data_IF_752774051477
#
_entry.id   IF_752774051477
#
_cell.length_a   1.000
_cell.length_b   1.000
_cell.length_c   1.000
_cell.angle_alpha   90.00
_cell.angle_beta   90.00
_cell.angle_gamma   90.00
#
_symmetry.space_group_name_H-M   'P 1'
#
loop_
_entity.id
_entity.type
_entity.pdbx_description
1 polymer ?
#
# COMPACT_ATOMS: atom_id res chain seq x y z
N UNK A 1 23.03 -54.41 8.22
CA UNK A 1 22.80 -52.98 8.04
C UNK A 1 23.46 -52.12 9.21
N UNK A 2 24.06 -51.20 8.94
CA UNK A 2 24.80 -50.57 10.25
C UNK A 2 24.34 -49.48 9.91
N UNK A 3 23.59 -48.02 10.99
CA UNK A 3 23.59 -47.00 11.03
C UNK A 3 24.64 -46.07 11.03
N UNK A 4 25.01 -44.63 10.72
CA UNK A 4 25.85 -44.04 11.43
C UNK A 4 24.95 -43.50 12.89
N UNK A 5 25.48 -43.34 13.81
CA UNK A 5 25.19 -43.11 14.94
C UNK A 5 25.03 -40.97 15.41
N UNK A 6 25.04 -40.51 14.25
CA UNK A 6 25.19 -38.95 14.00
C UNK A 6 24.63 -38.81 13.34
N UNK A 7 24.43 -39.40 12.01
CA UNK A 7 23.80 -38.73 10.69
C UNK A 7 22.59 -39.55 10.35
N UNK A 8 22.70 -41.06 10.77
CA UNK A 8 21.06 -41.43 10.90
C UNK A 8 21.68 -42.52 9.49
N UNK A 9 22.59 -42.08 8.40
CA UNK A 9 22.74 -43.00 6.78
C UNK A 9 23.10 -44.33 7.03
N UNK A 10 22.81 -45.49 6.51
CA UNK A 10 22.86 -46.66 6.30
C UNK A 10 24.44 -46.75 5.37
N UNK A 11 25.03 -47.14 6.54
CA UNK A 11 26.78 -47.62 5.78
C UNK A 11 26.77 -49.46 5.78
N UNK A 12 27.93 -48.99 4.83
CA UNK A 12 27.84 -50.11 3.55
C UNK A 12 28.95 -51.41 5.03
N UNK A 13 28.78 -52.45 4.85
CA UNK A 13 29.55 -53.41 6.41
C UNK A 13 30.92 -53.50 6.23
N UNK A 14 31.69 -52.75 4.60
CA UNK A 14 33.24 -52.61 4.88
C UNK A 14 33.85 -51.27 4.90
N UNK A 15 32.58 -50.12 5.33
CA UNK A 15 33.10 -48.51 5.31
C UNK A 15 33.11 -48.35 6.97
N UNK A 16 34.69 -48.06 7.48
CA UNK A 16 35.41 -47.50 8.10
C UNK A 16 34.88 -46.27 8.92
N UNK A 17 34.37 -45.54 8.06
CA UNK A 17 34.41 -43.41 8.00
C UNK A 17 32.78 -43.46 7.36
N UNK A 18 32.00 -42.71 7.58
CA UNK A 18 31.00 -42.29 7.27
C UNK A 18 31.36 -41.01 5.81
N UNK A 19 30.61 -41.46 5.21
CA UNK A 19 30.84 -40.58 3.75
C UNK A 19 30.32 -39.32 3.98
N UNK A 20 29.42 -39.17 4.76
CA UNK A 20 28.23 -37.98 4.81
C UNK A 20 29.05 -36.56 6.05
N UNK A 21 29.43 -37.58 7.16
CA UNK A 21 29.98 -36.26 8.44
C UNK A 21 31.12 -36.67 8.82
N UNK A 22 31.92 -37.93 7.75
CA UNK A 22 32.95 -38.07 8.47
C UNK A 22 33.76 -38.62 9.00
N UNK A 23 32.98 -39.27 10.47
CA UNK A 23 33.04 -40.10 11.79
C UNK A 23 33.84 -41.42 11.27
N UNK A 24 34.16 -41.70 12.24
CA UNK A 24 34.44 -43.65 11.98
C UNK A 24 33.64 -44.50 12.83
N UNK A 25 33.90 -45.31 12.50
CA UNK A 25 32.60 -45.85 12.89
C UNK A 25 32.66 -46.40 14.54
N UNK A 26 32.30 -46.62 15.54
CA UNK A 26 32.05 -45.97 16.83
C UNK A 26 32.60 -44.90 17.57
N UNK A 27 33.39 -44.07 17.10
CA UNK A 27 33.49 -42.83 17.97
C UNK A 27 32.47 -41.98 17.92
N UNK A 28 32.31 -41.26 19.59
CA UNK A 28 31.53 -40.53 20.45
C UNK A 28 32.14 -39.31 19.31
N UNK A 29 31.10 -38.18 19.56
CA UNK A 29 31.64 -36.87 18.26
C UNK A 29 31.93 -36.04 19.87
N UNK A 30 33.25 -36.11 20.00
CA UNK A 30 34.42 -35.22 21.07
C UNK A 30 33.96 -33.90 21.05
N UNK A 31 33.48 -33.39 20.16
CA UNK A 31 32.98 -31.30 19.39
C UNK A 31 31.46 -31.16 19.41
N UNK A 32 31.04 -30.42 19.88
CA UNK A 32 29.62 -29.82 19.80
C UNK A 32 30.06 -28.91 18.48
N UNK A 33 29.39 -29.42 17.46
CA UNK A 33 28.92 -28.71 16.06
C UNK A 33 27.95 -27.47 16.73
N UNK A 34 28.50 -26.36 17.81
CA UNK A 34 27.35 -25.53 18.27
C UNK A 34 27.59 -24.62 17.86
N UNK A 35 28.22 -24.11 16.03
CA UNK A 35 28.06 -22.83 15.12
C UNK A 35 27.05 -22.93 14.09
N UNK A 36 27.02 -23.92 13.31
CA UNK A 36 25.58 -24.61 12.68
C UNK A 36 24.02 -24.66 13.52
N UNK A 37 24.04 -25.28 14.39
CA UNK A 37 22.98 -25.41 15.27
C UNK A 37 22.54 -23.66 15.20
N UNK A 38 23.11 -23.23 15.64
CA UNK A 38 22.76 -22.04 16.42
C UNK A 38 22.11 -21.12 15.17
N UNK A 39 22.88 -21.03 14.22
CA UNK A 39 22.80 -20.13 13.09
C UNK A 39 21.26 -20.66 12.39
N UNK A 40 21.29 -22.24 12.12
CA UNK A 40 19.89 -22.68 11.96
C UNK A 40 18.59 -22.36 12.64
N UNK A 41 18.62 -23.05 13.79
CA UNK A 41 17.58 -22.06 14.81
C UNK A 41 17.53 -20.75 15.12
N UNK A 42 18.81 -19.82 14.96
CA UNK A 42 18.16 -18.53 14.85
C UNK A 42 17.17 -18.07 13.56
N UNK A 43 17.59 -18.63 12.50
CA UNK A 43 16.73 -18.17 11.10
C UNK A 43 15.10 -18.63 11.05
N UNK A 44 15.27 -19.83 11.90
CA UNK A 44 13.92 -20.65 12.41
C UNK A 44 13.42 -19.82 13.03
N UNK A 45 14.01 -19.03 14.54
CA UNK A 45 13.10 -18.33 15.02
C UNK A 45 12.94 -17.27 15.07
N UNK A 46 13.75 -17.24 14.09
CA UNK A 46 12.85 -15.45 13.46
C UNK A 46 11.80 -15.72 12.36
N UNK A 47 11.60 -16.48 11.51
CA UNK A 47 10.62 -17.04 10.90
C UNK A 47 9.35 -17.54 11.67
N UNK A 48 9.38 -18.07 12.80
CA UNK A 48 8.81 -18.70 13.53
C UNK A 48 7.94 -17.50 14.26
N UNK A 49 8.74 -16.32 14.93
CA UNK A 49 8.71 -14.78 15.45
C UNK A 49 7.58 -14.45 14.59
N UNK A 50 8.17 -14.18 13.41
CA UNK A 50 6.88 -13.43 12.27
C UNK A 50 6.00 -13.95 12.00
N UNK A 51 5.90 -15.37 11.99
CA UNK A 51 4.30 -16.22 11.90
C UNK A 51 3.51 -15.85 13.25
N UNK A 52 3.78 -15.47 14.34
CA UNK A 52 2.99 -15.66 15.73
C UNK A 52 2.61 -14.31 15.98
N UNK A 53 3.16 -13.09 15.65
CA UNK A 53 2.03 -12.21 15.79
C UNK A 53 0.88 -11.87 15.38
N UNK A 54 0.26 -10.88 16.36
CA UNK A 54 -1.10 -10.64 16.22
C UNK A 54 -1.21 -9.33 15.43
N UNK A 55 -2.77 -9.46 14.31
CA UNK A 55 -2.42 -8.29 13.34
C UNK A 55 -2.41 -7.19 13.66
N UNK A 56 -2.19 -6.58 15.35
CA UNK A 56 -2.33 -5.37 15.69
C UNK A 56 -0.60 -5.24 16.14
N UNK A 57 0.32 -5.90 16.45
CA UNK A 57 1.73 -6.08 16.53
C UNK A 57 2.22 -5.86 15.14
N UNK A 58 1.87 -6.54 13.82
CA UNK A 58 2.22 -6.55 12.54
C UNK A 58 1.95 -4.85 12.00
N UNK A 59 0.78 -4.47 12.34
CA UNK A 59 0.47 -2.94 12.15
C UNK A 59 1.33 -1.92 12.77
N UNK A 60 1.67 -2.00 14.25
CA UNK A 60 2.65 -1.43 14.88
C UNK A 60 4.06 -1.60 14.32
N UNK A 61 4.75 -2.71 13.88
CA UNK A 61 5.81 -2.97 13.33
C UNK A 61 5.90 -2.13 12.18
N UNK A 62 5.06 -2.11 11.47
CA UNK A 62 5.04 -1.67 10.18
C UNK A 62 4.71 0.20 9.84
N UNK A 63 4.30 0.74 11.26
CA UNK A 63 4.38 1.80 11.54
C UNK A 63 5.74 2.16 11.72
N UNK A 64 6.48 1.56 13.10
CA UNK A 64 7.31 1.71 13.44
C UNK A 64 8.80 2.14 12.49
N UNK A 65 8.75 1.07 11.47
CA UNK A 65 9.09 0.92 10.37
C UNK A 65 8.99 2.06 9.26
N UNK A 66 7.95 2.10 8.74
CA UNK A 66 7.83 3.42 8.37
C UNK A 66 8.23 4.68 8.95
N UNK A 67 8.36 5.01 9.78
CA UNK A 67 8.50 6.10 10.75
C UNK A 67 10.31 6.08 10.41
N UNK A 68 11.23 5.30 10.63
CA UNK A 68 12.59 5.13 10.51
C UNK A 68 12.40 5.69 9.12
N UNK A 69 12.05 4.75 8.10
CA UNK A 69 12.31 4.81 6.62
C UNK A 69 12.41 6.75 6.36
N UNK A 70 10.78 7.02 6.71
CA UNK A 70 10.28 8.19 6.37
C UNK A 70 11.43 9.12 7.30
N UNK A 71 11.93 9.33 8.04
CA UNK A 71 12.69 10.06 9.09
C UNK A 71 14.29 10.09 7.97
N UNK A 72 14.75 8.75 8.36
CA UNK A 72 16.36 8.62 7.47
C UNK A 72 16.22 9.45 6.25
N UNK A 73 15.29 9.09 5.34
CA UNK A 73 14.86 9.74 4.13
C UNK A 73 14.89 11.09 3.93
N UNK A 74 14.40 11.90 5.61
CA UNK A 74 14.01 13.34 5.12
C UNK A 74 15.79 13.99 6.13
N UNK A 75 16.65 13.20 6.65
CA UNK A 75 17.79 13.24 7.10
C UNK A 75 18.56 13.47 6.52
N UNK A 76 18.74 12.31 5.38
CA UNK A 76 19.19 12.38 4.23
C UNK A 76 19.26 13.51 3.22
N UNK A 77 18.40 13.66 2.82
CA UNK A 77 17.51 15.12 1.50
C UNK A 77 17.91 16.24 2.36
N UNK A 78 17.79 16.48 3.78
CA UNK A 78 18.26 17.67 4.36
C UNK A 78 19.69 17.52 4.55
N UNK A 79 20.62 16.79 4.77
CA UNK A 79 22.04 17.00 4.60
C UNK A 79 22.90 17.58 3.01
N UNK A 80 22.07 16.55 2.24
CA UNK A 80 22.59 16.76 0.44
C UNK A 80 22.24 18.07 0.39
N UNK A 81 21.28 18.71 0.39
CA UNK A 81 20.62 20.18 0.08
C UNK A 81 21.48 20.86 1.05
N UNK A 82 21.87 20.69 2.18
CA UNK A 82 22.81 21.66 2.81
C UNK A 82 24.76 21.48 2.10
N UNK A 83 24.62 20.40 1.90
CA UNK A 83 26.16 20.51 1.46
C UNK A 83 26.39 20.95 0.35
N UNK A 84 25.20 21.19 -0.87
CA UNK A 84 25.00 21.45 -1.86
C UNK A 84 24.60 23.09 -2.17
N UNK A 85 24.13 23.49 -1.36
CA UNK A 85 23.18 24.41 -1.80
C UNK A 85 23.47 25.50 -0.70
N UNK A 86 24.15 25.53 0.69
CA UNK A 86 24.34 25.49 1.62
C UNK A 86 23.11 26.53 2.41
N UNK A 87 22.03 26.40 2.26
CA UNK A 87 20.64 26.63 2.56
C UNK A 87 19.94 25.83 2.72
N UNK A 88 18.59 25.48 3.56
CA UNK A 88 17.48 24.86 3.65
C UNK A 88 16.58 25.24 2.34
N UNK A 89 16.03 25.01 1.47
CA UNK A 89 15.33 25.60 0.00
C UNK A 89 14.25 23.86 -0.01
N UNK A 90 14.99 23.09 -1.02
CA UNK A 90 14.16 22.51 -1.54
C UNK A 90 13.65 21.05 -0.36
N UNK A 91 14.47 20.71 0.39
CA UNK A 91 14.50 19.93 1.57
C UNK A 91 13.26 20.00 2.18
N UNK A 92 12.71 21.38 2.49
CA UNK A 92 11.77 21.85 3.42
C UNK A 92 10.55 20.80 2.61
N UNK A 93 10.38 20.77 1.08
CA UNK A 93 9.50 19.79 0.55
C UNK A 93 9.12 18.46 0.62
N UNK A 94 9.99 17.45 1.02
CA UNK A 94 10.50 16.53 1.35
C UNK A 94 10.17 15.95 2.47
N UNK A 95 10.45 16.95 3.91
CA UNK A 95 10.67 17.19 5.14
C UNK A 95 8.86 17.01 5.74
N UNK A 96 8.27 18.47 5.00
CA UNK A 96 6.75 18.14 4.89
C UNK A 96 5.89 17.21 4.53
N UNK A 97 6.32 16.46 3.02
CA UNK A 97 5.41 15.94 2.72
C UNK A 97 5.87 14.38 2.97
N UNK A 98 7.05 13.95 3.91
CA UNK A 98 7.82 13.09 4.80
C UNK A 98 6.47 12.92 6.41
N UNK A 99 6.51 14.20 6.80
CA UNK A 99 5.42 14.24 8.07
C UNK A 99 3.98 13.52 7.88
N UNK A 100 3.25 14.39 6.56
CA UNK A 100 1.59 14.28 5.93
C UNK A 100 1.83 12.47 6.15
N UNK A 101 2.89 12.01 4.78
CA UNK A 101 2.90 10.59 4.58
C UNK A 101 2.52 9.71 5.95
N UNK A 102 3.40 10.22 6.95
CA UNK A 102 3.67 9.90 8.28
C UNK A 102 2.11 10.09 9.00
N UNK A 103 1.42 11.05 9.15
CA UNK A 103 0.15 11.32 9.67
C UNK A 103 -0.71 10.23 9.09
N UNK A 104 -0.83 10.19 7.87
CA UNK A 104 -1.83 9.61 6.97
C UNK A 104 -1.06 7.66 7.26
N UNK A 105 -0.19 7.21 7.89
CA UNK A 105 -0.21 6.01 8.36
C UNK A 105 -0.32 5.59 9.28
N UNK A 106 -0.05 6.75 10.31
CA UNK A 106 -0.62 7.00 11.54
C UNK A 106 -2.43 6.55 12.08
N UNK A 107 -3.13 7.31 11.26
CA UNK A 107 -4.20 7.13 10.75
C UNK A 107 -4.99 5.87 10.28
N UNK A 108 -3.83 5.13 9.61
CA UNK A 108 -4.45 3.79 8.95
C UNK A 108 -4.31 2.91 10.15
N UNK A 109 -3.23 3.01 10.76
CA UNK A 109 -2.85 2.26 12.29
C UNK A 109 -3.17 2.14 13.18
N UNK A 110 -3.94 3.64 13.79
CA UNK A 110 -4.38 3.57 15.17
C UNK A 110 -6.00 3.87 14.74
N UNK A 111 -6.57 3.76 13.67
CA UNK A 111 -8.06 3.92 12.97
C UNK A 111 -8.82 2.89 12.57
N UNK A 112 -8.57 1.47 12.60
CA UNK A 112 -8.79 0.62 11.67
C UNK A 112 -10.45 -0.09 11.63
N UNK A 113 -11.19 0.23 13.05
CA UNK A 113 -12.13 -0.10 12.65
C UNK A 113 -13.75 1.00 12.46
N UNK A 114 -12.72 2.62 12.26
CA UNK A 114 -13.68 3.60 12.09
C UNK A 114 -13.50 4.26 10.92
N UNK A 115 -14.23 3.75 9.90
CA UNK A 115 -13.79 4.09 7.86
C UNK A 115 -14.17 5.64 8.29
N UNK A 116 -15.06 6.47 9.15
CA UNK A 116 -15.69 8.14 9.14
C UNK A 116 -14.12 8.42 9.42
N UNK A 117 -13.91 8.28 10.97
CA UNK A 117 -12.47 9.17 11.48
C UNK A 117 -11.45 8.94 10.65
N UNK A 118 -10.77 7.51 9.88
CA UNK A 118 -9.85 7.48 9.33
C UNK A 118 -9.49 8.14 7.74
N UNK A 119 -10.80 8.44 6.97
CA UNK A 119 -11.44 9.17 6.08
C UNK A 119 -11.40 10.59 6.25
N UNK A 120 -11.57 11.42 7.24
CA UNK A 120 -11.41 12.26 8.14
C UNK A 120 -10.18 12.75 8.66
N UNK A 121 -9.64 11.73 9.28
CA UNK A 121 -7.99 12.13 9.73
C UNK A 121 -7.30 12.30 8.33
N UNK A 122 -7.07 11.47 7.52
CA UNK A 122 -6.98 11.65 6.57
C UNK A 122 -6.74 12.85 5.50
N UNK A 123 -7.73 13.37 5.33
CA UNK A 123 -8.66 14.47 4.70
C UNK A 123 -7.67 15.98 4.92
N UNK A 124 -7.61 15.80 6.71
CA UNK A 124 -7.11 17.18 6.95
C UNK A 124 -5.63 16.92 6.93
N UNK A 125 -4.92 15.91 7.11
CA UNK A 125 -3.57 16.09 6.93
C UNK A 125 -3.05 16.07 5.75
N UNK A 126 -4.06 15.85 4.84
CA UNK A 126 -3.36 16.29 2.99
C UNK A 126 -4.07 17.73 2.59
N UNK A 127 -4.65 18.00 3.51
CA UNK A 127 -5.41 19.99 3.34
C UNK A 127 -4.26 20.02 4.15
N UNK A 128 -4.23 20.41 5.36
CA UNK A 128 -2.50 20.61 5.89
C UNK A 128 -1.43 20.63 5.08
N UNK A 129 -1.29 19.22 4.41
CA UNK A 129 -0.26 19.22 3.23
C UNK A 129 -0.38 20.30 2.13
N UNK A 130 -1.17 20.27 1.75
CA UNK A 130 -1.36 21.08 0.40
C UNK A 130 -1.37 22.72 0.63
N UNK A 131 -1.50 22.97 2.28
CA UNK A 131 -1.60 24.28 2.35
C UNK A 131 -0.27 24.88 3.05
N UNK A 132 0.68 23.84 3.69
CA UNK A 132 2.51 23.88 4.15
C UNK A 132 2.80 23.74 2.87
N UNK A 133 2.95 23.03 2.00
CA UNK A 133 3.43 22.88 0.55
C UNK A 133 2.99 24.63 -0.38
N UNK A 134 1.93 25.25 -0.09
CA UNK A 134 1.82 26.75 -0.83
C UNK A 134 2.07 27.87 -0.27
N UNK A 135 2.79 27.60 0.96
CA UNK A 135 3.34 28.24 2.55
C UNK A 135 4.78 28.31 1.61
N UNK A 136 5.19 26.94 1.46
CA UNK A 136 6.87 26.97 1.21
C UNK A 136 7.20 27.26 -0.04
N UNK A 137 5.83 27.27 -1.11
CA UNK A 137 6.02 27.54 -2.14
C UNK A 137 5.59 29.11 -2.51
N UNK A 138 6.61 30.23 -2.30
CA UNK A 138 6.26 31.33 -2.32
C UNK A 138 4.75 32.40 -1.98
N UNK A 139 3.81 31.44 -1.24
CA UNK A 139 2.56 31.65 -0.87
C UNK A 139 1.79 32.32 -2.00
N UNK A 140 1.61 32.09 -3.15
CA UNK A 140 1.21 31.92 -4.17
C UNK A 140 -0.70 31.81 -4.49
N UNK A 141 -0.74 31.07 -2.95
CA UNK A 141 -2.29 31.00 -3.04
C UNK A 141 -2.86 29.31 -4.01
N UNK A 142 -2.19 29.03 -4.58
CA UNK A 142 -2.50 27.72 -5.92
C UNK A 142 -2.86 26.59 -4.27
N UNK A 143 -2.43 26.54 -3.05
CA UNK A 143 -3.11 25.52 -2.27
C UNK A 143 -4.69 25.39 -1.88
N UNK A 144 -5.34 26.84 -1.55
CA UNK A 144 -6.57 26.99 -1.58
C UNK A 144 -7.19 27.17 -2.68
N UNK A 145 -6.72 28.19 -3.86
CA UNK A 145 -7.46 28.24 -4.98
C UNK A 145 -8.22 27.01 -5.80
N UNK A 146 -6.62 26.00 -6.07
CA UNK A 146 -6.75 24.57 -6.49
C UNK A 146 -7.01 23.91 -5.91
N UNK A 147 -5.51 23.57 -5.09
CA UNK A 147 -5.23 22.27 -4.30
C UNK A 147 -6.36 21.69 -3.28
N UNK A 148 -7.34 22.48 -2.25
CA UNK A 148 -8.18 22.08 -1.70
C UNK A 148 -9.27 21.63 -2.30
N UNK A 149 -10.20 22.50 -3.32
CA UNK A 149 -11.01 22.49 -4.39
C UNK A 149 -10.63 20.85 -4.73
N UNK A 150 -9.70 20.68 -5.57
CA UNK A 150 -9.35 19.27 -5.52
C UNK A 150 -9.36 17.98 -4.67
N UNK A 151 -8.83 18.54 -3.87
CA UNK A 151 -9.05 17.45 -2.40
C UNK A 151 -10.25 16.88 -2.25
N UNK A 152 -10.97 18.36 -1.53
CA UNK A 152 -12.36 18.01 -1.92
C UNK A 152 -13.20 17.87 -2.57
N UNK A 153 -13.31 17.85 -4.22
CA UNK A 153 -13.99 16.53 -4.90
C UNK A 153 -13.41 15.65 -4.96
N UNK A 154 -12.66 15.12 -4.58
CA UNK A 154 -11.53 13.85 -4.21
C UNK A 154 -12.48 12.96 -3.43
N UNK A 155 -12.19 13.70 -2.07
CA UNK A 155 -12.74 12.50 -1.11
C UNK A 155 -14.49 12.55 -0.92
N UNK A 156 -15.13 13.54 -1.53
CA UNK A 156 -16.55 13.45 -2.04
C UNK A 156 -16.79 12.66 -2.57
N UNK A 157 -15.95 12.01 -3.51
CA UNK A 157 -16.18 10.95 -4.33
C UNK A 157 -15.71 9.85 -4.31
N UNK A 158 -14.62 9.59 -3.22
CA UNK A 158 -14.31 8.46 -2.28
C UNK A 158 -15.50 7.82 -1.60
N UNK A 159 -15.91 8.97 -0.70
CA UNK A 159 -17.11 8.73 -0.24
C UNK A 159 -18.51 8.25 -0.84
N UNK A 160 -18.61 8.74 -2.12
CA UNK A 160 -19.77 8.60 -2.82
C UNK A 160 -19.53 7.21 -3.15
N UNK A 161 -18.20 6.64 -3.81
CA UNK A 161 -18.25 5.29 -3.95
C UNK A 161 -18.41 4.42 -3.40
N UNK A 162 -17.71 4.59 -1.56
CA UNK A 162 -17.53 3.63 -0.72
C UNK A 162 -18.99 3.42 -0.01
N UNK A 163 -19.91 4.23 -0.24
CA UNK A 163 -21.08 4.63 -0.01
C UNK A 163 -22.29 3.31 -1.00
N UNK A 164 -22.04 3.41 -2.11
CA UNK A 164 -22.26 2.98 -3.13
C UNK A 164 -21.79 1.26 -3.34
N UNK A 165 -20.60 0.99 -2.72
CA UNK A 165 -20.49 -0.35 -2.65
C UNK A 165 -20.65 -0.75 -1.14
N UNK A 166 -20.88 -0.15 -0.36
CA UNK A 166 -21.96 -0.88 0.68
C UNK A 166 -22.95 -1.02 0.66
N UNK A 167 -23.94 0.04 -0.42
CA UNK A 167 -25.30 -0.68 -0.34
C UNK A 167 -25.57 -2.01 -1.21
N UNK A 168 -24.34 -2.33 -2.29
CA UNK A 168 -24.81 -2.91 -3.49
C UNK A 168 -24.41 -4.27 -2.79
N UNK A 169 -25.42 -5.02 -2.76
CA UNK A 169 -25.53 -6.76 -2.09
C UNK A 169 -24.53 -7.64 -3.29
N UNK A 170 -23.40 -7.07 -4.47
CA UNK A 170 -23.16 -7.89 -5.32
C UNK A 170 -21.78 -7.14 -5.49
N UNK A 171 -21.22 -7.80 -5.59
CA UNK A 171 -19.49 -7.68 -5.58
C UNK A 171 -19.11 -8.38 -6.63
N UNK A 172 -18.95 -7.61 -7.76
CA UNK A 172 -18.25 -7.83 -8.77
C UNK A 172 -18.05 -6.65 -10.11
N UNK A 173 -18.41 -6.52 -11.68
CA UNK A 173 -18.28 -5.77 -12.38
C UNK A 173 -19.05 -5.17 -12.17
N UNK A 174 -19.44 -4.55 -11.31
CA UNK A 174 -20.49 -3.47 -11.02
C UNK A 174 -19.95 -2.08 -9.93
N UNK A 175 -18.89 -3.02 -9.27
CA UNK A 175 -17.65 -1.82 -8.48
C UNK A 175 -17.16 -1.33 -9.48
N UNK A 176 -16.56 -1.75 -10.26
CA UNK A 176 -15.66 -1.79 -11.52
C UNK A 176 -16.01 -0.58 -12.42
N UNK A 177 -17.58 -0.92 -12.63
CA UNK A 177 -18.10 0.13 -13.45
C UNK A 177 -18.10 1.83 -12.77
N UNK A 178 -18.19 1.78 -11.30
CA UNK A 178 -18.73 2.60 -10.93
C UNK A 178 -17.49 3.44 -10.60
N UNK A 179 -16.36 2.52 -9.95
CA UNK A 179 -15.15 3.05 -10.04
C UNK A 179 -14.77 4.12 -11.39
N UNK A 180 -15.01 3.73 -12.24
CA UNK A 180 -14.32 3.95 -13.80
C UNK A 180 -15.13 4.92 -13.94
N UNK A 181 -16.86 5.16 -13.80
CA UNK A 181 -17.31 6.50 -13.91
C UNK A 181 -17.12 7.45 -12.98
N UNK A 182 -16.74 7.43 -11.61
CA UNK A 182 -16.09 8.55 -10.60
C UNK A 182 -15.05 8.46 -11.16
N UNK A 183 -14.18 8.05 -11.30
CA UNK A 183 -12.77 8.47 -11.97
C UNK A 183 -13.01 9.84 -13.10
N UNK A 184 -14.04 9.44 -14.15
CA UNK A 184 -14.59 10.49 -15.52
C UNK A 184 -14.93 11.69 -14.70
N UNK A 185 -15.71 11.32 -13.48
CA UNK A 185 -16.40 12.78 -12.55
C UNK A 185 -15.17 13.67 -12.24
N UNK A 186 -14.37 12.70 -11.30
CA UNK A 186 -13.08 13.46 -11.05
C UNK A 186 -12.11 14.05 -12.38
N UNK A 187 -11.97 13.62 -13.59
CA UNK A 187 -11.12 14.35 -14.12
C UNK A 187 -11.76 15.70 -14.50
N UNK A 188 -13.15 15.59 -14.91
CA UNK A 188 -14.04 16.72 -15.67
C UNK A 188 -13.98 17.75 -14.24
N UNK A 189 -14.05 17.57 -12.85
CA UNK A 189 -13.71 18.70 -11.77
C UNK A 189 -12.57 18.90 -11.67
N UNK A 190 -11.16 17.99 -12.03
CA UNK A 190 -10.52 18.72 -12.05
C UNK A 190 -9.83 19.65 -12.81
N UNK A 191 -10.80 19.28 -14.48
CA UNK A 191 -9.95 20.38 -15.19
C UNK A 191 -11.02 21.49 -15.09
N UNK A 192 -12.55 21.76 -14.63
CA UNK A 192 -13.04 22.55 -14.30
C UNK A 192 -11.72 23.46 -13.34
N UNK A 193 -11.35 23.19 -11.80
CA UNK A 193 -10.71 23.68 -11.24
C UNK A 193 -9.50 24.31 -11.95
N UNK A 194 -8.67 23.43 -12.68
CA UNK A 194 -7.53 23.83 -13.50
C UNK A 194 -7.90 24.89 -14.29
N UNK A 195 -9.03 24.90 -14.76
CA UNK A 195 -8.85 25.90 -16.21
C UNK A 195 -9.46 27.43 -15.13
N UNK A 196 -10.37 27.16 -14.54
CA UNK A 196 -10.74 28.71 -13.75
C UNK A 196 -9.92 29.61 -13.08
N UNK A 197 -9.15 28.23 -12.45
CA UNK A 197 -7.72 29.04 -11.96
C UNK A 197 -6.73 29.69 -12.88
N UNK A 198 -6.50 28.80 -13.95
CA UNK A 198 -5.73 29.54 -15.24
C UNK A 198 -5.86 30.35 -15.93
N UNK A 199 -7.22 30.07 -16.43
CA UNK A 199 -8.35 31.16 -17.86
C UNK A 199 -9.28 31.80 -17.39
N UNK A 200 -9.67 31.84 -15.79
CA UNK A 200 -10.68 32.43 -15.29
C UNK A 200 -12.16 32.33 -16.04
N UNK A 201 -11.98 30.99 -16.95
CA UNK A 201 -13.78 30.38 -17.80
C UNK A 201 -13.49 29.23 -17.71
N UNK A 202 -14.65 28.17 -18.22
CA UNK A 202 -14.39 26.99 -17.90
C UNK A 202 -14.03 26.63 -19.32
N UNK A 203 -12.91 25.58 -19.71
CA UNK A 203 -12.73 25.05 -20.76
C UNK A 203 -12.11 23.48 -20.73
N UNK A 204 -12.66 22.64 -20.69
CA UNK A 204 -13.21 21.31 -21.23
C UNK A 204 -12.35 20.98 -22.12
N UNK A 205 -11.38 20.09 -22.38
CA UNK A 205 -10.61 19.79 -23.56
C UNK A 205 -9.97 18.25 -23.45
N UNK A 206 -9.26 17.93 -22.43
CA UNK A 206 -8.72 16.73 -22.38
C UNK A 206 -9.48 15.54 -21.49
N UNK A 207 -10.38 15.75 -20.70
CA UNK A 207 -11.60 15.58 -19.80
C UNK A 207 -12.70 14.51 -20.61
N UNK A 208 -13.02 15.66 -21.70
CA UNK A 208 -13.91 15.15 -22.52
C UNK A 208 -12.97 13.93 -23.19
N UNK A 209 -12.47 14.12 -24.05
CA UNK A 209 -11.42 12.57 -24.27
C UNK A 209 -11.57 11.51 -23.66
N UNK A 210 -10.95 11.48 -22.58
CA UNK A 210 -11.10 9.95 -21.42
C UNK A 210 -12.64 10.20 -21.20
N UNK A 211 -13.31 10.78 -20.81
CA UNK A 211 -14.88 10.48 -20.86
C UNK A 211 -15.27 9.89 -22.09
N UNK A 212 -15.23 10.02 -23.06
CA UNK A 212 -15.43 9.63 -24.44
C UNK A 212 -14.89 7.79 -24.09
N UNK A 213 -13.40 7.67 -24.05
CA UNK A 213 -13.59 6.66 -23.40
C UNK A 213 -13.74 5.49 -22.01
N UNK A 214 -13.98 6.42 -21.12
CA UNK A 214 -14.74 5.70 -19.67
C UNK A 214 -15.96 5.10 -20.04
N UNK A 215 -16.94 6.32 -20.21
CA UNK A 215 -18.31 5.95 -20.20
C UNK A 215 -19.07 4.76 -21.21
N UNK A 216 -18.28 4.77 -22.27
CA UNK A 216 -18.11 3.32 -22.91
C UNK A 216 -18.28 1.74 -22.35
N UNK A 217 -16.75 1.64 -21.75
CA UNK A 217 -16.17 0.68 -21.21
C UNK A 217 -17.11 0.61 -20.13
N UNK A 218 -17.47 1.82 -18.97
CA UNK A 218 -18.76 1.60 -17.49
C UNK A 218 -19.83 0.92 -18.26
N UNK A 219 -20.40 1.18 -19.45
CA UNK A 219 -21.70 1.19 -19.74
C UNK A 219 -21.40 -0.76 -19.94
N UNK A 220 -20.56 -0.99 -20.94
CA UNK A 220 -20.21 -2.39 -21.08
C UNK A 220 -20.21 -3.27 -19.94
N UNK A 221 -19.17 -2.84 -18.60
CA UNK A 221 -18.88 -3.18 -17.59
C UNK A 221 -20.55 -3.65 -17.11
N UNK A 222 -21.25 -2.64 -16.94
CA UNK A 222 -22.46 -2.97 -16.53
C UNK A 222 -23.53 -3.75 -17.52
N UNK A 223 -23.15 -3.55 -18.47
CA UNK A 223 -24.33 -3.96 -19.47
C UNK A 223 -23.93 -6.29 -18.94
N UNK A 224 -22.38 -6.27 -18.80
CA UNK A 224 -21.51 -7.62 -18.75
C UNK A 224 -22.32 -8.27 -17.24
N UNK A 225 -22.07 -7.53 -16.44
CA UNK A 225 -22.86 -7.20 -15.09
C UNK A 225 -24.38 -8.02 -15.45
N UNK A 226 -25.18 -7.50 -15.88
CA UNK A 226 -26.94 -7.54 -15.64
C UNK A 226 -26.82 -8.96 -16.98
N UNK A 227 -26.56 -9.29 -17.59
CA UNK A 227 -26.34 -9.84 -18.29
C UNK A 227 -26.02 -11.54 -17.54
N UNK A 228 -25.26 -11.56 -17.39
CA UNK A 228 -24.44 -12.25 -16.43
C UNK A 228 -25.20 -13.38 -15.36
N UNK A 229 -26.09 -11.96 -14.69
CA UNK A 229 -26.73 -12.33 -13.17
C UNK A 229 -28.26 -12.86 -14.26
N UNK A 230 -28.85 -11.95 -14.96
CA UNK A 230 -29.69 -12.96 -15.94
C UNK A 230 -29.99 -14.20 -16.00
N UNK A 231 -28.60 -14.87 -16.79
CA UNK A 231 -28.58 -15.94 -16.68
C UNK A 231 -28.42 -17.02 -15.92
N UNK A 232 -27.41 -16.52 -14.69
CA UNK A 232 -27.21 -17.24 -13.67
C UNK A 232 -28.72 -17.46 -12.87
N UNK A 233 -29.39 -16.67 -12.99
CA UNK A 233 -30.77 -16.90 -12.49
C UNK A 233 -31.31 -17.86 -13.33
N UNK A 234 -31.39 -17.62 -14.52
CA UNK A 234 -32.08 -18.40 -15.64
C UNK A 234 -31.88 -20.07 -15.43
N UNK A 235 -30.53 -20.34 -15.36
CA UNK A 235 -29.98 -21.54 -14.93
C UNK A 235 -30.35 -22.08 -13.56
N UNK A 236 -30.25 -21.68 -12.59
CA UNK A 236 -31.01 -21.74 -11.04
C UNK A 236 -32.64 -22.23 -11.38
N UNK A 237 -33.30 -21.63 -11.80
CA UNK A 237 -34.54 -22.04 -12.41
C UNK A 237 -34.93 -22.82 -13.89
N UNK A 238 -34.10 -23.28 -14.33
CA UNK A 238 -34.37 -24.82 -15.12
C UNK A 238 -33.65 -25.76 -14.67
N UNK A 239 -33.13 -25.63 -13.27
CA UNK A 239 -32.24 -26.97 -12.57
C UNK A 239 -31.60 -27.73 -13.45
N UNK A 240 -30.82 -26.81 -14.55
CA UNK A 240 -29.92 -27.32 -15.15
C UNK A 240 -28.19 -27.26 -15.01
#
# INVERSE_FOLDING_TARGET
MSYCNYCGVELDTNMTFCPLCGLSRGEKPSVPHESKSKQFNSENEIQNGSKNLTNAQKRKLFWEISGIILLSGSIATMTINLILNKTISWSLYNVVVSIALFANISCFTFSPNKVFFLVLGNFFSNALLIILLDLISSNTGWGIKLGIPILVSLYALLVMVFWIVKISKHHGFNILAVIFFAIGIFLICTEIFISLYFKNAIQLRWSIIVGSCLIPISILLLFVHYRLKVEIKLRRFFDI
#
